data_IF_602641124769
#
_entry.id   IF_602641124769
#
_cell.length_a   1.000
_cell.length_b   1.000
_cell.length_c   1.000
_cell.angle_alpha   90.00
_cell.angle_beta   90.00
_cell.angle_gamma   90.00
#
_symmetry.space_group_name_H-M   'P 1'
#
loop_
_entity.id
_entity.type
_entity.pdbx_description
1 polymer ?
#
# COMPACT_ATOMS: atom_id res chain seq x y z
N UNK A 1 -16.64 -14.47 6.09
CA UNK A 1 -15.06 -14.60 7.05
C UNK A 1 -14.86 -13.33 6.49
N UNK A 2 -13.39 -13.12 7.52
CA UNK A 2 -12.41 -11.57 6.86
C UNK A 2 -11.66 -12.20 7.43
N UNK A 3 -10.34 -12.04 6.81
CA UNK A 3 -9.00 -12.59 6.94
C UNK A 3 -7.94 -10.83 6.64
N UNK A 4 -7.50 -10.97 7.71
CA UNK A 4 -6.25 -9.88 7.70
C UNK A 4 -4.70 -10.39 7.47
N UNK A 5 -4.25 -10.55 6.12
CA UNK A 5 -2.77 -11.00 6.21
C UNK A 5 -1.57 -10.08 6.73
N UNK A 6 -0.65 -10.12 7.81
CA UNK A 6 0.33 -9.08 8.12
C UNK A 6 1.55 -10.07 7.55
N UNK A 7 2.82 -9.36 8.08
CA UNK A 7 3.86 -9.77 8.13
C UNK A 7 4.91 -8.57 7.30
N UNK A 8 6.11 -9.23 7.34
CA UNK A 8 6.95 -8.22 6.98
C UNK A 8 7.33 -7.69 5.55
N UNK A 9 8.49 -6.81 5.08
CA UNK A 9 8.37 -6.73 3.95
C UNK A 9 9.12 -7.97 2.70
N UNK A 10 9.06 -8.14 1.60
CA UNK A 10 8.88 -9.24 0.58
C UNK A 10 8.65 -10.26 1.61
N UNK A 11 7.65 -11.05 2.38
CA UNK A 11 7.37 -11.97 3.23
C UNK A 11 6.87 -12.69 1.86
N UNK A 12 5.92 -12.49 1.03
CA UNK A 12 5.08 -13.03 0.49
C UNK A 12 3.26 -13.08 0.97
N UNK A 13 3.02 -11.77 1.70
CA UNK A 13 1.54 -11.60 1.85
C UNK A 13 1.12 -11.26 0.89
N UNK A 14 0.91 -10.90 -0.25
CA UNK A 14 0.22 -10.29 -1.34
C UNK A 14 0.26 -11.80 -1.79
N UNK A 15 1.21 -12.87 -2.25
CA UNK A 15 1.12 -13.81 -2.91
C UNK A 15 0.16 -15.14 -1.74
N UNK A 16 0.25 -14.87 -0.86
CA UNK A 16 -1.20 -15.48 0.34
C UNK A 16 -2.20 -14.76 0.01
N UNK A 17 -2.72 -13.30 -0.20
CA UNK A 17 -3.84 -12.62 -0.67
C UNK A 17 -4.26 -13.65 -2.03
N UNK A 18 -3.72 -13.57 -2.71
CA UNK A 18 -3.86 -13.39 -4.20
C UNK A 18 -4.14 -15.28 -4.45
N UNK A 19 -3.43 -16.48 -3.63
CA UNK A 19 -3.81 -17.53 -3.21
C UNK A 19 -5.35 -18.04 -2.80
N UNK A 20 -5.72 -16.86 -1.63
CA UNK A 20 -6.80 -16.95 -1.25
C UNK A 20 -8.08 -16.67 -1.86
N UNK A 21 -7.56 -15.74 -3.20
CA UNK A 21 -8.67 -14.95 -4.45
C UNK A 21 -8.85 -16.16 -5.06
N UNK A 22 -7.99 -16.86 -5.59
CA UNK A 22 -7.82 -17.67 -6.78
C UNK A 22 -8.09 -18.88 -6.12
N UNK A 23 -7.41 -19.60 -5.08
CA UNK A 23 -8.27 -21.12 -4.94
C UNK A 23 -9.41 -21.10 -3.73
N UNK A 24 -9.70 -19.92 -3.20
CA UNK A 24 -10.82 -20.28 -2.00
C UNK A 24 -11.71 -19.71 -2.46
N UNK A 25 -11.85 -18.24 -3.11
CA UNK A 25 -13.03 -17.49 -4.25
C UNK A 25 -13.02 -16.72 -3.02
N UNK A 26 -11.65 -15.61 -2.12
CA UNK A 26 -12.09 -14.51 -1.72
C UNK A 26 -12.23 -13.60 -2.41
N UNK A 27 -12.92 -12.42 -1.76
CA UNK A 27 -12.64 -11.11 -2.48
C UNK A 27 -11.50 -10.14 -1.54
N UNK A 28 -10.62 -9.71 -2.30
CA UNK A 28 -9.86 -8.51 -1.93
C UNK A 28 -10.04 -6.93 -1.59
N UNK A 29 -10.26 -6.64 0.02
CA UNK A 29 -10.28 -5.17 0.04
C UNK A 29 -9.15 -4.70 0.14
N UNK A 30 -9.16 -3.27 -0.16
CA UNK A 30 -7.99 -2.16 0.07
C UNK A 30 -8.49 -1.05 1.26
N UNK A 31 -7.42 -0.60 2.10
CA UNK A 31 -7.70 0.13 2.79
C UNK A 31 -6.99 0.74 2.05
N UNK A 32 -6.69 2.52 1.77
CA UNK A 32 -5.80 3.67 1.74
C UNK A 32 -4.32 3.42 2.56
N UNK A 33 -3.36 3.72 2.13
CA UNK A 33 -2.06 3.62 3.02
C UNK A 33 -1.73 4.79 3.77
N UNK A 34 -1.77 5.49 4.90
CA UNK A 34 -1.73 6.82 5.05
C UNK A 34 -0.45 7.58 4.25
N UNK A 35 0.11 7.38 3.69
CA UNK A 35 0.97 8.01 2.77
C UNK A 35 0.21 8.62 1.31
N UNK A 36 -0.75 7.85 1.31
CA UNK A 36 -1.69 8.57 0.10
C UNK A 36 -2.41 9.41 -0.05
N UNK A 37 -2.21 10.25 1.21
CA UNK A 37 -3.58 11.40 1.85
C UNK A 37 -2.52 12.55 1.64
N UNK A 38 -1.50 13.02 0.92
CA UNK A 38 -1.08 13.86 0.48
C UNK A 38 -1.95 14.31 -0.93
N UNK A 39 -2.87 15.11 -1.41
CA UNK A 39 -2.91 16.31 -1.86
C UNK A 39 -1.81 17.47 -2.27
N UNK A 40 -1.38 17.11 -3.32
CA UNK A 40 -0.53 18.83 -3.67
C UNK A 40 -1.07 19.99 -3.68
N UNK A 41 -1.29 20.57 -2.88
CA UNK A 41 -2.15 22.20 -3.22
C UNK A 41 -1.06 22.96 -2.22
N UNK A 42 -0.77 23.48 -2.91
CA UNK A 42 0.08 24.64 -2.65
C UNK A 42 0.30 25.89 -3.96
N UNK A 43 -1.04 26.74 -3.73
CA UNK A 43 -0.83 27.97 -4.01
C UNK A 43 -1.03 28.56 -5.19
N UNK A 44 -1.44 29.04 -6.25
CA UNK A 44 -1.56 29.78 -7.19
C UNK A 44 -2.28 31.38 -7.23
N UNK A 45 -1.32 32.26 -7.58
CA UNK A 45 -1.70 33.66 -7.98
C UNK A 45 -1.49 34.81 -6.46
N UNK A 46 -0.49 34.98 -6.35
CA UNK A 46 -0.49 36.72 -6.24
C UNK A 46 0.40 37.74 -6.88
N UNK A 47 0.03 38.20 -8.11
CA UNK A 47 0.22 40.11 -8.50
C UNK A 47 1.80 40.43 -8.37
N UNK A 48 2.37 40.81 -9.52
CA UNK A 48 3.05 41.60 -9.77
C UNK A 48 3.91 41.72 -10.67
N UNK A 49 4.42 42.60 -11.69
CA UNK A 49 5.72 42.58 -12.57
C UNK A 49 6.23 44.11 -12.52
N UNK A 50 7.75 43.78 -11.95
CA UNK A 50 8.97 44.85 -12.28
C UNK A 50 10.00 44.92 -11.56
N UNK A 51 11.52 44.57 -11.90
CA UNK A 51 12.23 45.20 -13.15
C UNK A 51 13.78 45.12 -12.70
N UNK A 52 14.50 44.16 -13.54
CA UNK A 52 15.70 44.49 -13.68
C UNK A 52 16.59 44.49 -12.69
N UNK A 53 17.32 43.09 -12.89
CA UNK A 53 19.02 43.35 -12.64
C UNK A 53 19.84 42.35 -12.09
N UNK A 54 19.80 41.31 -13.27
CA UNK A 54 21.38 41.04 -13.59
C UNK A 54 22.19 39.77 -12.36
N UNK A 55 22.43 38.41 -13.18
CA UNK A 55 23.66 37.61 -13.06
C UNK A 55 23.52 36.98 -11.00
N UNK A 56 23.54 36.04 -11.53
CA UNK A 56 24.42 34.60 -10.92
C UNK A 56 23.52 33.47 -10.12
N UNK A 57 24.39 31.84 -11.02
CA UNK A 57 24.42 30.88 -10.47
C UNK A 57 22.87 30.14 -10.26
N UNK A 58 22.66 28.76 -11.18
CA UNK A 58 21.47 27.72 -10.22
C UNK A 58 22.48 27.30 -9.38
N UNK A 59 22.59 26.86 -7.96
CA UNK A 59 22.41 26.49 -7.35
C UNK A 59 21.19 24.88 -7.07
N UNK A 60 21.86 24.28 -7.31
CA UNK A 60 21.00 22.44 -7.43
C UNK A 60 19.72 22.46 -6.78
N UNK A 61 18.72 22.16 -7.06
CA UNK A 61 17.22 21.67 -7.03
C UNK A 61 17.50 20.50 -5.49
N UNK A 62 16.88 20.69 -4.27
CA UNK A 62 17.09 19.41 -3.53
C UNK A 62 16.37 17.93 -4.09
N UNK A 63 17.35 17.04 -3.60
CA UNK A 63 16.93 15.55 -4.22
C UNK A 63 15.31 15.12 -3.70
N UNK A 64 14.67 14.92 -4.01
CA UNK A 64 13.49 14.58 -4.02
C UNK A 64 13.28 12.91 -3.60
N UNK A 65 12.74 12.91 -2.03
CA UNK A 65 11.80 11.40 -1.56
C UNK A 65 12.15 10.36 -2.29
N UNK A 66 13.02 9.66 -2.60
CA UNK A 66 12.71 8.49 -3.85
C UNK A 66 12.81 7.19 -2.99
N UNK A 67 12.89 7.64 -1.45
CA UNK A 67 12.43 6.01 -0.79
C UNK A 67 11.34 5.38 -0.32
N UNK A 68 10.03 6.51 -0.76
CA UNK A 68 8.63 6.12 -0.20
C UNK A 68 7.73 5.72 -1.36
N UNK A 69 8.43 5.55 -2.10
CA UNK A 69 7.66 5.29 -3.71
C UNK A 69 8.12 4.00 -3.94
N UNK A 70 9.18 3.44 -3.40
CA UNK A 70 10.08 1.93 -3.62
C UNK A 70 9.06 1.31 -2.57
N UNK A 71 8.19 1.37 -1.79
CA UNK A 71 7.61 0.68 -0.80
C UNK A 71 6.48 0.67 -1.16
N UNK A 72 5.78 0.98 -2.79
CA UNK A 72 4.65 0.74 -3.05
C UNK A 72 4.15 -0.75 -3.38
N UNK A 73 3.23 -1.32 -3.09
CA UNK A 73 2.79 -2.60 -2.80
C UNK A 73 3.02 -2.97 -4.66
N UNK A 74 4.30 -3.94 -4.82
CA UNK A 74 4.40 -4.70 -6.27
C UNK A 74 3.18 -4.95 -6.94
N UNK A 75 2.90 -4.21 -7.91
CA UNK A 75 2.54 -4.33 -9.40
C UNK A 75 1.57 -5.28 -9.76
N UNK A 76 1.08 -6.52 -8.96
CA UNK A 76 -0.11 -7.03 -8.91
C UNK A 76 -1.30 -7.05 -8.75
N UNK A 77 -1.19 -6.02 -7.90
CA UNK A 77 -2.97 -5.10 -7.46
C UNK A 77 -3.55 -4.75 -8.69
N UNK A 78 -2.92 -4.35 -9.57
CA UNK A 78 -3.32 -3.36 -11.01
C UNK A 78 -4.22 -4.84 -11.96
N UNK A 79 -3.21 -5.56 -12.33
CA UNK A 79 -3.73 -6.96 -13.37
C UNK A 79 -4.79 -7.82 -13.08
N UNK A 80 -5.77 -7.86 -12.84
CA UNK A 80 -6.87 -8.89 -12.37
C UNK A 80 -7.82 -9.27 -11.52
N UNK A 81 -7.15 -8.89 -9.82
CA UNK A 81 -8.12 -9.10 -9.04
C UNK A 81 -9.27 -7.93 -8.62
N UNK A 82 -10.73 -8.24 -8.52
CA UNK A 82 -11.62 -7.57 -8.54
C UNK A 82 -11.85 -6.70 -7.20
N UNK A 83 -10.71 -6.38 -6.71
CA UNK A 83 -10.71 -5.65 -5.71
C UNK A 83 -11.67 -4.38 -4.98
N UNK A 84 -11.99 -4.53 -3.75
CA UNK A 84 -13.16 -3.09 -3.72
C UNK A 84 -12.15 -2.07 -3.03
N UNK A 85 -11.80 -0.78 -3.18
CA UNK A 85 -11.52 -0.14 -2.07
C UNK A 85 -12.14 0.47 -1.04
N UNK A 86 -11.69 1.16 0.24
CA UNK A 86 -12.57 1.79 1.37
C UNK A 86 -12.03 2.89 1.37
N UNK A 87 -12.84 4.50 2.00
CA UNK A 87 -11.72 5.50 2.26
C UNK A 87 -11.38 4.96 4.00
N UNK A 88 -11.94 4.28 4.37
CA UNK A 88 -11.51 4.34 5.51
C UNK A 88 -12.03 3.02 5.93
N UNK A 89 -11.38 2.69 7.69
CA UNK A 89 -11.97 1.26 7.95
C UNK A 89 -13.04 1.06 8.78
N UNK A 90 -14.08 1.99 9.10
CA UNK A 90 -15.07 2.18 9.18
C UNK A 90 -16.07 2.14 8.40
N UNK A 91 -15.99 2.39 6.99
CA UNK A 91 -16.86 2.09 5.55
C UNK A 91 -16.18 0.97 5.76
N UNK A 92 -15.41 0.42 5.76
CA UNK A 92 -14.85 -1.30 5.67
C UNK A 92 -15.56 -2.08 5.92
N UNK A 93 -15.76 -1.86 7.49
CA UNK A 93 -16.46 -2.96 8.47
C UNK A 93 -17.85 -2.73 8.09
N UNK A 94 -18.50 -1.46 8.57
CA UNK A 94 -19.70 -1.44 7.84
C UNK A 94 -20.34 -2.36 6.50
N UNK A 95 -19.56 -2.27 5.60
CA UNK A 95 -19.13 -2.94 4.29
C UNK A 95 -19.25 -4.75 4.28
N UNK A 96 -18.69 -4.94 5.30
CA UNK A 96 -17.88 -6.85 5.73
C UNK A 96 -19.15 -7.04 6.88
N UNK A 97 -19.59 -6.25 7.69
CA UNK A 97 -20.35 -6.70 8.70
C UNK A 97 -21.89 -6.95 8.64
N UNK A 98 -22.44 -6.25 7.20
CA UNK A 98 -23.50 -6.40 6.57
C UNK A 98 -23.40 -7.88 5.86
N UNK A 99 -22.21 -8.17 5.39
CA UNK A 99 -21.90 -9.61 4.53
C UNK A 99 -20.82 -10.42 5.08
N UNK A 100 -21.31 -10.71 6.59
CA UNK A 100 -20.48 -11.58 7.52
C UNK A 100 -19.84 -12.86 6.88
N UNK A 101 -20.77 -13.28 5.99
CA UNK A 101 -21.20 -14.85 5.31
C UNK A 101 -19.76 -15.07 4.22
N UNK A 102 -19.92 -13.96 3.55
CA UNK A 102 -18.54 -13.46 2.57
C UNK A 102 -17.31 -13.68 2.34
N UNK A 103 -16.72 -14.27 1.85
CA UNK A 103 -14.77 -14.18 2.07
C UNK A 103 -14.30 -13.22 1.19
N UNK A 104 -13.85 -12.57 2.63
CA UNK A 104 -13.15 -11.36 2.29
C UNK A 104 -11.51 -11.20 2.72
N UNK A 105 -10.27 -10.59 1.89
CA UNK A 105 -9.28 -10.73 2.64
C UNK A 105 -8.36 -9.07 2.52
N UNK A 106 -7.64 -8.67 2.97
CA UNK A 106 -7.33 -7.31 3.97
C UNK A 106 -5.34 -8.18 3.40
N UNK A 107 -5.02 -6.90 2.91
CA UNK A 107 -3.38 -6.88 3.49
C UNK A 107 -2.74 -5.66 3.90
N UNK A 108 -3.37 -4.84 3.87
CA UNK A 108 -3.43 -3.03 4.13
C UNK A 108 -3.62 -2.72 5.70
N UNK A 109 -3.11 -3.51 6.42
CA UNK A 109 -3.58 -3.31 8.17
C UNK A 109 -1.53 -2.83 8.37
N UNK A 110 -2.17 -1.45 8.43
CA UNK A 110 -0.60 -0.83 9.20
C UNK A 110 -0.28 -0.45 10.27
N UNK A 111 -1.70 0.00 10.99
CA UNK A 111 -1.67 0.43 12.18
C UNK A 111 -2.15 0.35 12.94
N UNK A 112 -2.30 0.20 14.31
CA UNK A 112 -2.60 -0.22 15.46
C UNK A 112 -3.88 -0.51 15.82
N UNK A 113 -4.82 0.92 15.56
CA UNK A 113 -5.83 1.34 15.93
C UNK A 113 -6.86 0.42 15.00
N UNK A 114 -6.69 0.30 13.48
CA UNK A 114 -7.24 -0.51 12.43
C UNK A 114 -7.19 -2.04 13.01
N UNK A 115 -6.17 -2.09 13.37
CA UNK A 115 -6.84 -3.31 13.91
C UNK A 115 -7.34 -4.19 15.24
N UNK A 116 -7.15 -3.43 16.18
CA UNK A 116 -8.02 -3.52 16.98
C UNK A 116 -9.42 -3.56 16.80
N UNK A 117 -9.99 -2.39 15.88
CA UNK A 117 -11.11 -2.11 15.40
C UNK A 117 -11.97 -3.51 14.69
N UNK A 118 -10.80 -3.98 13.64
CA UNK A 118 -10.68 -5.54 13.27
C UNK A 118 -11.01 -6.55 14.13
N UNK A 119 -10.49 -6.74 15.10
CA UNK A 119 -10.16 -7.89 16.05
C UNK A 119 -11.62 -7.49 16.72
N UNK A 120 -12.60 -6.52 16.82
CA UNK A 120 -13.45 -6.73 17.57
C UNK A 120 -14.58 -7.51 16.95
N UNK A 121 -14.19 -8.03 15.74
CA UNK A 121 -15.22 -8.44 15.16
C UNK A 121 -15.20 -10.06 14.81
N UNK A 122 -16.50 -11.05 15.20
CA UNK A 122 -16.42 -12.16 15.50
C UNK A 122 -16.18 -13.32 14.61
N UNK A 123 -15.88 -13.03 13.28
CA UNK A 123 -15.75 -13.28 11.65
C UNK A 123 -14.26 -12.87 11.11
N UNK A 124 -13.28 -12.24 12.05
CA UNK A 124 -12.33 -11.65 11.58
C UNK A 124 -10.99 -12.92 12.25
N UNK A 125 -10.10 -13.16 11.35
CA UNK A 125 -8.89 -13.65 11.49
C UNK A 125 -7.52 -12.83 10.80
N UNK A 126 -6.45 -12.64 12.13
CA UNK A 126 -5.32 -12.18 11.25
C UNK A 126 -4.34 -13.39 11.38
N UNK A 127 -3.68 -13.41 10.10
CA UNK A 127 -2.81 -14.27 9.58
C UNK A 127 -1.27 -13.87 9.62
N UNK A 128 -0.29 -14.07 10.38
CA UNK A 128 0.97 -13.78 10.14
C UNK A 128 1.75 -14.57 8.93
N UNK A 129 2.51 -14.13 8.20
CA UNK A 129 3.39 -14.50 6.80
C UNK A 129 4.62 -14.51 7.67
N UNK A 130 5.34 -15.55 7.29
CA UNK A 130 6.90 -15.58 7.33
C UNK A 130 7.39 -16.17 6.25
N UNK A 131 8.84 -15.73 6.40
CA UNK A 131 9.83 -16.27 5.08
C UNK A 131 11.39 -15.88 5.80
N UNK A 132 12.12 -16.73 5.96
CA UNK A 132 13.71 -16.52 5.81
C UNK A 132 13.82 -15.40 5.09
N UNK A 133 15.20 -15.21 5.94
CA UNK A 133 15.92 -13.70 5.58
C UNK A 133 16.54 -13.38 4.23
N UNK A 134 16.97 -14.72 3.57
CA UNK A 134 17.27 -15.05 2.18
C UNK A 134 16.49 -15.24 1.22
N UNK A 135 15.53 -15.71 1.44
CA UNK A 135 13.98 -15.57 0.47
C UNK A 135 13.19 -14.41 0.15
N UNK A 136 13.29 -13.28 1.49
CA UNK A 136 12.99 -12.30 1.79
C UNK A 136 14.04 -11.05 0.48
N UNK A 137 14.90 -11.46 0.77
CA UNK A 137 16.35 -10.78 -0.18
C UNK A 137 16.39 -10.88 -1.09
N UNK A 138 16.17 -12.24 -1.73
CA UNK A 138 15.86 -12.69 -2.90
C UNK A 138 14.81 -12.14 -4.16
N UNK A 139 13.80 -12.02 -2.89
CA UNK A 139 11.93 -11.23 -3.52
C UNK A 139 12.07 -10.27 -3.52
N UNK A 140 12.91 -9.76 -2.79
CA UNK A 140 13.66 -8.13 -2.97
C UNK A 140 14.02 -7.71 -3.90
N UNK A 141 15.25 -8.30 -4.46
CA UNK A 141 16.26 -7.93 -5.47
C UNK A 141 15.71 -8.10 -6.72
N UNK A 142 14.48 -9.22 -6.79
CA UNK A 142 14.05 -9.62 -8.11
C UNK A 142 12.94 -8.08 -8.27
N UNK A 143 12.36 -7.84 -7.42
CA UNK A 143 11.28 -6.72 -7.67
C UNK A 143 12.43 -4.87 -7.93
N UNK A 144 13.33 -5.05 -7.22
CA UNK A 144 13.92 -3.57 -7.22
C UNK A 144 15.49 -3.48 -7.81
N UNK A 145 16.00 -4.34 -7.81
CA UNK A 145 17.48 -4.32 -7.70
C UNK A 145 17.97 -4.75 -9.30
N UNK A 146 17.47 -5.47 -10.30
CA UNK A 146 17.51 -5.66 -11.11
C UNK A 146 17.41 -4.14 -12.48
N UNK A 147 17.08 -3.30 -11.87
CA UNK A 147 16.83 -2.09 -12.74
C UNK A 147 18.39 -1.62 -12.60
N UNK A 148 19.11 -1.96 -11.96
CA UNK A 148 20.59 -1.50 -11.06
C UNK A 148 21.74 -2.47 -11.71
N UNK A 149 21.49 -3.06 -12.56
CA UNK A 149 22.81 -3.58 -13.84
C UNK A 149 23.24 -2.32 -15.01
N UNK A 150 24.24 -2.18 -15.46
CA UNK A 150 25.15 -1.80 -16.39
C UNK A 150 25.30 -2.62 -17.27
N UNK A 151 24.96 -2.69 -18.68
CA UNK A 151 25.36 -3.67 -19.80
C UNK A 151 27.06 -3.11 -19.83
#
# INVERSE_FOLDING_TARGET
>A
MLIGICGSICVGKHTTAEYLVQQLGFLRLHLPTPTQLQPLQSSSNDTTPSRISRSNLPSSPPPPTIDHLRLLPSVTDQAGTRGLSFPDVESLLDFVTKRWREHWVLTDIYDEETLELLLRRPFFMLINVDAPVGVRYKRFSDRYVWISRPI
#
